data_IF_899625213663
#
_entry.id   IF_899625213663
#
_cell.length_a   1.000
_cell.length_b   1.000
_cell.length_c   1.000
_cell.angle_alpha   90.00
_cell.angle_beta   90.00
_cell.angle_gamma   90.00
#
_symmetry.space_group_name_H-M   'P 1'
#
loop_
_entity.id
_entity.type
_entity.pdbx_description
1 polymer ?
#
# COMPACT_ATOMS: atom_id res chain seq x y z
N UNK A 1 1.40 7.53 37.91
CA UNK A 1 0.95 6.11 37.73
C UNK A 1 1.75 5.66 36.01
N UNK A 2 2.79 4.92 35.85
CA UNK A 2 2.98 4.45 34.69
C UNK A 2 1.60 3.98 33.88
N UNK A 3 1.09 4.63 32.73
CA UNK A 3 0.22 3.69 32.09
C UNK A 3 1.30 2.65 31.13
N UNK A 4 0.72 1.29 31.66
CA UNK A 4 0.87 0.14 30.86
C UNK A 4 0.38 -0.06 29.82
N UNK A 5 0.86 0.56 28.13
CA UNK A 5 -0.06 0.27 27.07
C UNK A 5 0.23 -1.40 27.16
N UNK A 6 -0.69 -1.74 26.79
CA UNK A 6 -0.58 -3.39 26.80
C UNK A 6 -0.15 -3.21 25.31
N UNK A 7 0.74 -4.18 25.09
CA UNK A 7 1.16 -4.38 23.37
C UNK A 7 -0.07 -5.00 22.98
N UNK A 8 -0.65 -3.78 21.72
CA UNK A 8 -2.15 -3.70 21.28
C UNK A 8 -1.45 -5.15 20.18
N UNK A 9 -2.34 -5.91 20.14
CA UNK A 9 -1.87 -6.57 18.92
C UNK A 9 -2.09 -6.31 17.65
N UNK A 10 -1.26 -6.07 16.83
CA UNK A 10 -1.36 -5.50 15.01
C UNK A 10 -2.67 -5.62 14.74
N UNK A 11 -3.28 -6.57 14.48
CA UNK A 11 -4.07 -6.84 14.06
C UNK A 11 -5.76 -6.48 15.33
N UNK A 12 -5.37 -5.92 16.10
CA UNK A 12 -6.23 -4.98 17.05
C UNK A 12 -6.20 -3.47 16.80
N UNK A 13 -5.09 -3.11 16.37
CA UNK A 13 -4.74 -1.55 15.64
C UNK A 13 -5.01 -1.30 14.55
N UNK A 14 -4.89 -2.32 13.07
CA UNK A 14 -5.40 -2.25 12.14
C UNK A 14 -6.53 -2.73 11.95
N UNK A 15 -7.25 -3.56 12.20
CA UNK A 15 -8.70 -3.59 12.30
C UNK A 15 -9.81 -2.32 12.89
N UNK A 16 -9.32 -2.37 14.24
CA UNK A 16 -10.28 -0.82 15.17
C UNK A 16 -9.92 0.60 14.46
N UNK A 17 -8.58 1.30 14.03
CA UNK A 17 -8.22 2.20 13.88
C UNK A 17 -8.30 2.30 12.09
N UNK A 18 -7.64 1.57 11.47
CA UNK A 18 -7.33 1.82 9.97
C UNK A 18 -9.05 1.73 8.99
N UNK A 19 -9.26 0.43 8.92
CA UNK A 19 -10.50 0.44 8.69
C UNK A 19 -11.38 1.29 8.56
N UNK A 20 -11.39 1.93 9.76
CA UNK A 20 -12.57 3.16 9.68
C UNK A 20 -11.98 4.50 9.12
N UNK A 21 -10.75 4.47 9.00
CA UNK A 21 -9.94 5.58 8.00
C UNK A 21 -10.08 5.20 6.63
N UNK A 22 -9.87 3.89 6.15
CA UNK A 22 -9.95 3.75 4.99
C UNK A 22 -11.51 3.77 4.34
N UNK A 23 -12.79 3.27 5.04
CA UNK A 23 -13.84 3.35 5.04
C UNK A 23 -14.23 4.98 4.76
N UNK A 24 -13.62 5.71 5.31
CA UNK A 24 -14.07 7.06 5.17
C UNK A 24 -13.44 7.99 4.12
N UNK A 25 -12.46 7.57 3.72
CA UNK A 25 -11.76 7.80 2.42
C UNK A 25 -12.49 7.19 1.37
N UNK A 26 -12.69 5.68 0.96
CA UNK A 26 -13.02 5.01 -0.09
C UNK A 26 -14.29 5.16 -0.06
N UNK A 27 -15.19 5.27 1.08
CA UNK A 27 -16.78 5.44 1.18
C UNK A 27 -17.28 4.12 1.30
N UNK A 28 -18.74 3.82 0.79
CA UNK A 28 -19.54 2.68 1.15
C UNK A 28 -19.24 1.51 -0.05
N UNK A 29 -17.71 1.33 -0.50
CA UNK A 29 -17.37 0.47 -1.07
C UNK A 29 -17.12 -0.69 -0.32
N UNK A 30 -18.16 -1.60 -0.96
CA UNK A 30 -17.86 -3.22 -0.14
C UNK A 30 -16.59 -3.84 -0.24
N UNK A 31 -15.69 -3.65 -0.14
CA UNK A 31 -14.32 -4.05 -0.06
C UNK A 31 -14.17 -5.74 0.43
N UNK A 32 -13.21 -6.41 -0.03
CA UNK A 32 -12.71 -7.50 0.22
C UNK A 32 -11.67 -7.22 0.91
N UNK A 33 -11.26 -7.79 2.05
CA UNK A 33 -9.81 -7.25 2.58
C UNK A 33 -9.06 -8.16 2.88
N UNK A 34 -7.80 -7.92 3.06
CA UNK A 34 -6.72 -8.65 2.81
C UNK A 34 -5.88 -8.23 4.05
N UNK A 35 -4.99 -9.03 4.27
CA UNK A 35 -4.49 -8.85 5.41
C UNK A 35 -2.87 -9.37 5.90
N UNK A 36 -1.83 -8.77 6.04
CA UNK A 36 -0.29 -8.86 6.15
C UNK A 36 0.36 -10.47 5.57
N UNK A 37 -0.42 -11.63 5.57
CA UNK A 37 -0.32 -12.89 5.12
C UNK A 37 -0.54 -13.18 3.90
N UNK A 38 -1.59 -12.06 3.19
CA UNK A 38 -1.97 -12.17 1.82
C UNK A 38 -1.20 -11.18 1.07
N UNK A 39 -0.16 -11.78 0.07
CA UNK A 39 0.48 -11.15 -0.75
C UNK A 39 -0.42 -10.67 -2.11
N UNK A 40 -0.17 -9.56 -2.42
CA UNK A 40 -0.74 -8.73 -3.52
C UNK A 40 -0.43 -9.98 -4.75
N UNK A 41 -1.40 -9.86 -5.65
CA UNK A 41 -1.61 -10.73 -6.94
C UNK A 41 -0.64 -10.43 -8.01
N UNK A 42 0.81 -10.97 -7.83
CA UNK A 42 1.06 -10.21 -8.93
C UNK A 42 1.36 -10.82 -10.43
N UNK A 43 1.48 -10.38 -11.68
CA UNK A 43 1.42 -11.05 -13.13
C UNK A 43 2.23 -12.10 -12.78
N UNK A 44 2.63 -13.25 -13.87
CA UNK A 44 3.28 -13.85 -14.18
C UNK A 44 4.40 -13.75 -14.30
N UNK A 45 5.96 -14.44 -13.82
CA UNK A 45 7.32 -13.77 -13.80
C UNK A 45 7.74 -12.60 -13.13
N UNK A 46 7.04 -12.14 -12.11
CA UNK A 46 6.94 -11.49 -11.56
C UNK A 46 7.77 -12.03 -10.18
N UNK A 47 8.96 -11.52 -9.64
CA UNK A 47 9.30 -12.83 -8.83
C UNK A 47 9.64 -11.94 -7.69
N UNK A 48 8.96 -10.73 -7.44
CA UNK A 48 9.07 -10.12 -6.00
C UNK A 48 7.58 -10.24 -5.54
N UNK A 49 7.79 -10.28 -4.04
CA UNK A 49 6.37 -10.60 -3.31
C UNK A 49 6.42 -9.14 -2.33
N UNK A 50 4.78 -8.71 -2.81
CA UNK A 50 4.90 -7.56 -2.02
C UNK A 50 3.49 -8.25 -0.69
N UNK A 51 3.67 -7.73 0.62
CA UNK A 51 2.68 -8.46 1.32
C UNK A 51 2.32 -7.04 2.34
N UNK A 52 1.62 -6.27 1.64
CA UNK A 52 1.20 -4.88 2.45
C UNK A 52 0.64 -5.19 3.53
N UNK A 53 0.46 -4.51 4.72
CA UNK A 53 -0.04 -4.68 6.08
C UNK A 53 -1.44 -5.01 6.09
N UNK A 54 -2.46 -4.20 4.92
CA UNK A 54 -3.49 -4.50 4.32
C UNK A 54 -3.87 -3.96 3.47
N UNK A 55 -4.87 -4.44 1.97
CA UNK A 55 -5.06 -4.27 1.05
C UNK A 55 -6.85 -4.49 0.98
N UNK A 56 -7.60 -3.87 0.14
CA UNK A 56 -8.74 -3.86 -0.18
C UNK A 56 -8.99 -4.20 -1.36
N UNK A 57 -9.43 -5.47 -2.19
CA UNK A 57 -10.16 -5.87 -3.30
C UNK A 57 -11.52 -5.39 -3.33
N UNK A 58 -11.49 -4.73 -4.73
CA UNK A 58 -12.92 -3.99 -5.80
C UNK A 58 -13.15 -5.24 -7.17
N UNK A 59 -14.20 -5.48 -6.82
CA UNK A 59 -14.42 -6.64 -8.68
C UNK A 59 -13.42 -7.28 -8.98
N UNK A 60 -12.55 -7.81 -7.52
CA UNK A 60 -11.17 -8.65 -8.06
C UNK A 60 -10.11 -7.99 -8.28
N UNK A 61 -10.07 -6.86 -8.14
CA UNK A 61 -9.10 -5.86 -8.01
C UNK A 61 -8.33 -5.00 -7.09
N UNK A 62 -6.90 -5.31 -6.51
CA UNK A 62 -6.56 -4.80 -5.27
C UNK A 62 -6.56 -2.99 -5.21
N UNK A 63 -7.39 -2.35 -4.66
CA UNK A 63 -7.37 -0.84 -4.97
C UNK A 63 -7.16 -0.04 -4.12
N UNK A 64 -6.84 -0.56 -2.90
CA UNK A 64 -6.31 -0.13 -1.79
C UNK A 64 -5.74 -0.78 -0.92
N UNK A 65 -4.30 -0.06 -1.24
CA UNK A 65 -3.09 -0.93 -0.43
C UNK A 65 -2.49 0.29 1.16
N UNK A 66 -2.37 -0.40 2.08
CA UNK A 66 -1.78 0.29 3.50
C UNK A 66 -0.61 -0.75 4.15
N UNK A 67 -0.12 0.37 4.53
CA UNK A 67 0.92 -0.09 5.32
C UNK A 67 1.34 1.20 6.34
N UNK A 68 1.56 0.76 7.52
CA UNK A 68 1.36 0.72 9.04
C UNK A 68 2.04 0.34 9.63
N UNK A 69 3.02 2.06 9.98
CA UNK A 69 4.19 2.07 11.24
C UNK A 69 3.49 1.97 12.45
N UNK A 70 3.83 1.31 13.38
CA UNK A 70 4.02 1.00 14.45
C UNK A 70 4.88 2.17 15.50
N UNK A 71 3.98 2.53 16.30
CA UNK A 71 4.79 3.32 17.47
C UNK A 71 6.66 2.96 17.39
N UNK A 72 7.82 4.21 17.21
CA UNK A 72 8.90 3.41 17.31
C UNK A 72 9.53 3.05 16.03
N UNK A 73 8.83 3.10 15.04
CA UNK A 73 9.31 2.64 13.71
C UNK A 73 10.61 3.58 13.44
N UNK A 74 11.77 3.20 13.17
CA UNK A 74 12.34 4.33 12.12
C UNK A 74 12.06 4.87 11.19
N UNK A 75 13.06 5.99 11.01
CA UNK A 75 13.02 7.16 9.69
C UNK A 75 13.31 6.00 8.51
N UNK A 76 14.11 5.35 8.44
CA UNK A 76 14.52 4.26 7.68
C UNK A 76 13.55 3.33 7.34
N UNK A 77 12.99 2.61 8.18
CA UNK A 77 11.71 2.22 7.76
C UNK A 77 10.47 2.94 7.36
N UNK A 78 10.55 4.29 7.60
CA UNK A 78 9.37 4.66 6.95
C UNK A 78 9.58 5.06 5.63
N UNK A 79 10.98 5.44 5.36
CA UNK A 79 11.16 5.46 4.06
C UNK A 79 11.17 4.40 3.10
N UNK A 80 11.65 3.34 3.93
CA UNK A 80 11.69 2.35 2.80
C UNK A 80 9.83 1.68 2.53
N UNK A 81 9.06 2.19 3.53
CA UNK A 81 7.71 1.93 3.10
C UNK A 81 7.04 3.37 1.96
N UNK A 82 7.70 4.27 1.64
CA UNK A 82 7.66 5.64 1.40
C UNK A 82 7.83 5.26 -0.07
N UNK A 83 8.80 3.94 -0.58
CA UNK A 83 9.43 3.98 -1.54
C UNK A 83 8.74 2.66 -2.36
N UNK A 84 8.12 1.80 -1.58
CA UNK A 84 7.01 0.36 -1.44
C UNK A 84 6.42 0.69 -2.15
N UNK A 85 5.31 1.84 -1.58
CA UNK A 85 3.87 1.95 -1.48
C UNK A 85 3.66 2.73 -3.16
N UNK A 86 3.92 3.19 -3.42
CA UNK A 86 4.11 3.83 -4.98
C UNK A 86 4.41 2.50 -5.57
N UNK A 87 5.20 1.42 -5.69
CA UNK A 87 5.62 0.55 -6.82
C UNK A 87 4.90 -0.53 -6.80
N UNK A 88 3.88 -0.95 -5.22
CA UNK A 88 2.88 -1.58 -5.30
C UNK A 88 1.85 -1.13 -5.63
N UNK A 89 1.54 0.09 -5.68
CA UNK A 89 0.08 1.06 -6.44
C UNK A 89 -0.04 0.94 -7.83
N UNK A 90 1.44 0.64 -8.31
CA UNK A 90 2.00 1.08 -9.74
C UNK A 90 1.45 -0.32 -10.41
N UNK A 91 1.83 -1.23 -9.78
CA UNK A 91 1.93 -2.58 -10.00
C UNK A 91 0.47 -2.91 -10.35
N UNK A 92 -0.98 -2.82 -9.30
CA UNK A 92 -1.92 -2.69 -9.53
C UNK A 92 -2.89 -2.11 -10.35
N UNK A 93 -2.06 -0.79 -10.32
CA UNK A 93 -2.28 -0.30 -11.83
C UNK A 93 -2.64 -0.85 -13.52
N UNK A 94 -1.45 -0.86 -13.70
CA UNK A 94 -0.64 -2.08 -14.52
C UNK A 94 -1.59 -3.24 -14.58
N UNK A 95 -2.11 -4.01 -13.79
CA UNK A 95 -2.76 -5.55 -14.12
C UNK A 95 -4.36 -4.61 -14.14
N UNK A 96 -4.86 -3.69 -13.54
CA UNK A 96 -6.36 -3.45 -14.19
C UNK A 96 -5.97 -2.43 -15.09
N UNK A 97 -4.85 -2.33 -15.70
CA UNK A 97 -5.13 -1.66 -16.57
C UNK A 97 -5.28 -3.04 -18.19
N UNK A 98 -4.14 -3.87 -17.93
CA UNK A 98 -4.19 -5.12 -18.24
C UNK A 98 -5.32 -6.10 -18.43
N UNK A 99 -5.91 -6.05 -17.75
CA UNK A 99 -7.60 -6.19 -17.67
C UNK A 99 -8.63 -5.40 -18.57
N UNK A 100 -8.28 -4.18 -18.95
CA UNK A 100 -8.92 -3.27 -19.84
C UNK A 100 -10.26 -2.77 -18.65
N UNK A 101 -9.53 -2.03 -17.41
CA UNK A 101 -10.09 -1.01 -17.36
C UNK A 101 -9.86 0.08 -17.13
N UNK A 102 -10.90 0.71 -17.59
CA UNK A 102 -10.64 2.34 -18.50
C UNK A 102 -9.89 3.72 -17.63
N UNK A 103 -10.24 3.33 -16.18
CA UNK A 103 -10.01 4.66 -15.75
C UNK A 103 -9.32 4.29 -14.28
N UNK A 104 -8.16 3.06 -14.16
CA UNK A 104 -8.20 2.82 -12.80
C UNK A 104 -7.46 3.61 -12.26
N UNK A 105 -7.26 3.65 -10.86
CA UNK A 105 -7.09 4.44 -9.61
C UNK A 105 -6.89 3.30 -8.66
N UNK A 106 -5.58 3.35 -7.67
CA UNK A 106 -5.22 2.69 -6.57
C UNK A 106 -5.01 3.70 -5.46
N UNK A 107 -5.43 3.67 -4.61
CA UNK A 107 -5.32 4.02 -3.44
C UNK A 107 -3.95 3.81 -2.36
N UNK A 108 -2.96 4.12 -2.04
CA UNK A 108 -2.22 4.07 -1.42
C UNK A 108 -2.31 4.76 0.17
N UNK A 109 -2.39 4.12 1.54
CA UNK A 109 -2.33 4.99 3.16
C UNK A 109 -0.91 4.51 3.24
N UNK A 110 -0.03 5.52 3.91
CA UNK A 110 0.98 5.51 4.75
C UNK A 110 0.73 5.98 6.28
N UNK A 111 0.25 4.70 7.27
CA UNK A 111 -0.11 5.10 8.73
C UNK A 111 0.53 5.59 9.46
N UNK A 112 1.37 6.15 9.96
CA UNK A 112 2.33 6.39 11.03
C UNK A 112 1.66 7.23 12.18
N UNK A 113 1.84 6.81 13.68
CA UNK A 113 1.21 7.59 14.45
C UNK A 113 0.15 8.13 14.47
N UNK A 114 -0.25 9.88 14.55
CA UNK A 114 -1.46 10.17 14.22
C UNK A 114 -1.44 11.30 12.88
N UNK A 115 -0.31 10.55 12.18
CA UNK A 115 -0.16 10.75 11.04
C UNK A 115 -1.04 9.60 9.39
N UNK A 116 -1.86 10.22 8.87
CA UNK A 116 -1.66 9.59 7.55
C UNK A 116 -1.73 10.02 6.50
N UNK A 117 -0.86 9.50 5.51
CA UNK A 117 -0.24 9.91 4.01
C UNK A 117 -1.12 9.29 3.07
N UNK A 118 -2.27 9.99 1.95
CA UNK A 118 -3.33 9.22 1.47
C UNK A 118 -2.09 9.69 -0.13
N UNK A 119 -1.93 9.03 -0.63
CA UNK A 119 -1.45 8.74 -2.23
C UNK A 119 -2.43 8.06 -3.47
N UNK A 120 -2.73 8.66 -4.44
CA UNK A 120 -3.53 8.46 -5.32
C UNK A 120 -2.48 7.91 -6.51
N UNK A 121 -2.50 6.47 -6.92
CA UNK A 121 -1.75 6.64 -8.35
C UNK A 121 -3.16 6.39 -9.43
N UNK A 122 -3.44 6.76 -10.91
CA UNK A 122 -3.87 7.13 -11.53
C UNK A 122 -3.47 6.83 -12.71
N UNK A 123 -4.09 6.97 -13.86
CA UNK A 123 -3.37 6.75 -15.50
C UNK A 123 -2.67 7.87 -15.95
N UNK A 124 -3.42 9.00 -15.37
CA UNK A 124 -3.09 10.24 -15.54
C UNK A 124 -1.65 10.46 -14.53
N UNK A 125 -1.62 9.76 -13.64
CA UNK A 125 -0.34 10.16 -13.02
C UNK A 125 1.01 9.26 -13.82
N UNK A 126 0.53 7.82 -14.22
CA UNK A 126 1.58 7.24 -15.14
C UNK A 126 2.50 8.07 -15.97
N UNK A 127 1.84 9.67 -16.37
CA UNK A 127 2.13 10.20 -17.57
C UNK A 127 3.26 10.96 -16.83
N UNK A 128 3.86 11.28 -15.51
CA UNK A 128 4.18 12.03 -14.83
C UNK A 128 5.16 11.33 -14.12
N UNK A 129 4.89 10.53 -13.82
CA UNK A 129 5.85 9.43 -12.77
C UNK A 129 7.10 8.58 -12.83
N UNK A 130 7.41 8.38 -14.65
CA UNK A 130 7.89 7.81 -14.83
C UNK A 130 9.47 7.77 -14.79
N UNK A 131 10.16 9.02 -13.72
CA UNK A 131 11.22 9.35 -13.50
C UNK A 131 11.59 8.38 -11.83
N UNK A 132 10.31 7.95 -11.54
CA UNK A 132 10.49 7.73 -10.17
C UNK A 132 10.54 6.05 -9.93
N UNK A 133 10.29 5.56 -10.93
CA UNK A 133 10.54 3.93 -10.59
C UNK A 133 11.81 3.59 -11.47
N UNK A 134 12.39 3.90 -12.40
CA UNK A 134 13.68 4.12 -13.22
C UNK A 134 14.49 4.49 -12.62
N UNK A 135 14.55 5.13 -11.12
CA UNK A 135 15.64 5.00 -10.32
C UNK A 135 16.14 4.14 -9.38
N UNK A 136 14.89 3.25 -8.95
CA UNK A 136 15.13 1.75 -8.05
C UNK A 136 15.53 0.88 -8.37
N UNK A 137 15.40 1.15 -10.08
CA UNK A 137 16.02 -0.39 -10.63
C UNK A 137 17.32 -0.38 -11.01
N UNK A 138 17.73 0.75 -11.25
CA UNK A 138 19.05 1.49 -11.69
C UNK A 138 20.09 1.31 -10.11
N UNK A 139 19.67 1.34 -8.96
CA UNK A 139 20.54 1.31 -7.68
C UNK A 139 20.85 0.24 -7.20
N UNK A 140 19.81 -1.22 -7.41
CA UNK A 140 19.98 -2.49 -7.10
C UNK A 140 20.51 -3.19 -8.05
N UNK A 141 20.81 -2.34 -9.54
CA UNK A 141 21.75 -3.12 -9.98
C UNK A 141 23.63 -2.58 -9.81
N UNK A 142 23.55 -1.48 -9.23
CA UNK A 142 25.28 -0.87 -8.62
C UNK A 142 25.37 -1.47 -7.39
N UNK A 143 24.61 -1.89 -6.02
CA UNK A 143 25.27 -2.81 -5.25
C UNK A 143 25.26 -4.39 -5.37
N UNK A 144 25.43 -5.05 -6.21
CA UNK A 144 25.84 -6.15 -7.14
C UNK A 144 27.04 -6.15 -7.68
#
# INVERSE_FOLDING_TARGET
MPSSSLPQNEDTYTQAIVKGIILSVVGDLELLDHWNRDPLPTPTGFEEVYNPDYFGEYDGFPMVIVEIKKPGATDDDIEGDQRRLPCMQKLMLDRMLSAGVKDPEVVGFLIRRSRCEITVMSLDHEALSAEVCAYTQQKNKEEE
#
